data_IF_545421680406
#
_entry.id   IF_545421680406
#
_cell.length_a   1.000
_cell.length_b   1.000
_cell.length_c   1.000
_cell.angle_alpha   90.00
_cell.angle_beta   90.00
_cell.angle_gamma   90.00
#
_symmetry.space_group_name_H-M   'P 1'
#
loop_
_entity.id
_entity.type
_entity.pdbx_description
1 polymer ?
#
# COMPACT_ATOMS: atom_id res chain seq x y z
N UNK A 1 -4.38 8.96 -2.19
CA UNK A 1 -3.67 9.02 -0.93
C UNK A 1 -2.85 10.71 -0.48
N UNK A 2 -3.00 11.30 0.73
CA UNK A 2 -2.11 12.50 0.79
C UNK A 2 -0.85 12.77 0.34
N UNK A 3 0.00 12.12 -0.01
CA UNK A 3 1.29 11.95 -0.46
C UNK A 3 1.01 12.57 -2.14
N UNK A 4 0.05 12.01 -2.91
CA UNK A 4 0.25 12.59 -4.20
C UNK A 4 -0.36 13.77 -4.37
N UNK A 5 -0.97 14.57 -3.52
CA UNK A 5 -0.64 16.29 -3.39
C UNK A 5 0.23 16.80 -2.26
N UNK A 6 1.08 16.23 -1.57
CA UNK A 6 2.06 17.10 -0.84
C UNK A 6 3.43 16.60 -1.60
N UNK A 7 3.75 15.60 -2.43
CA UNK A 7 4.64 15.26 -3.18
C UNK A 7 5.85 16.42 -3.83
N UNK A 8 5.12 16.68 -4.86
CA UNK A 8 5.72 18.26 -5.24
C UNK A 8 6.26 19.04 -4.33
N UNK A 9 5.59 19.33 -3.21
CA UNK A 9 5.99 20.72 -2.29
C UNK A 9 7.23 20.41 -1.50
N UNK A 10 6.61 18.73 -1.14
CA UNK A 10 7.85 18.37 -0.06
C UNK A 10 9.53 18.07 -1.09
N UNK A 11 9.80 17.48 -2.25
CA UNK A 11 10.12 17.61 -3.19
C UNK A 11 10.91 18.95 -3.47
N UNK A 12 9.71 20.16 -3.88
CA UNK A 12 11.06 21.51 -4.30
C UNK A 12 11.05 22.21 -2.98
N UNK A 13 10.68 21.71 -1.40
CA UNK A 13 11.51 22.33 -0.26
C UNK A 13 12.53 21.40 -0.02
N UNK A 14 12.98 20.60 -0.53
CA UNK A 14 14.11 19.59 -0.42
C UNK A 14 13.56 18.93 1.70
N UNK A 15 12.36 18.68 1.51
CA UNK A 15 12.41 18.37 2.96
C UNK A 15 12.80 16.52 2.94
N UNK A 16 13.34 16.43 4.37
CA UNK A 16 13.82 15.31 4.99
C UNK A 16 12.26 14.74 4.85
N UNK A 17 11.51 13.59 4.29
CA UNK A 17 10.69 13.15 4.49
C UNK A 17 11.37 11.42 5.02
N UNK A 18 9.97 11.62 6.17
CA UNK A 18 10.43 9.72 6.73
C UNK A 18 9.00 9.07 6.26
N UNK A 19 9.46 7.81 5.64
CA UNK A 19 8.53 6.89 5.22
C UNK A 19 8.50 5.51 5.97
N UNK A 20 7.54 5.60 7.16
CA UNK A 20 7.31 4.28 7.83
C UNK A 20 6.48 3.28 6.22
N UNK A 21 7.35 2.18 6.15
CA UNK A 21 7.07 0.84 6.17
C UNK A 21 6.46 -0.28 6.19
N UNK A 22 5.29 -0.63 6.10
CA UNK A 22 5.27 -1.93 6.93
C UNK A 22 5.71 -3.10 5.64
N UNK A 23 6.72 -4.06 6.83
CA UNK A 23 7.05 -5.67 5.49
C UNK A 23 5.84 -6.09 4.88
N UNK A 24 4.75 -6.02 5.42
CA UNK A 24 3.74 -6.54 4.48
C UNK A 24 3.63 -6.06 3.18
N UNK A 25 3.67 -4.69 3.16
CA UNK A 25 3.38 -3.95 1.57
C UNK A 25 4.55 -4.11 0.97
N UNK A 26 5.73 -4.95 1.00
CA UNK A 26 6.92 -4.94 0.57
C UNK A 26 6.89 -5.19 -1.01
N UNK A 27 7.56 -4.43 -1.37
CA UNK A 27 7.91 -4.45 -3.18
C UNK A 27 9.61 -4.25 -3.67
N UNK A 28 10.01 -5.57 -3.97
CA UNK A 28 11.45 -5.59 -3.79
C UNK A 28 12.03 -4.88 -4.91
N UNK A 29 11.64 -4.64 -5.87
CA UNK A 29 12.38 -3.95 -6.75
C UNK A 29 11.27 -2.77 -7.23
N UNK A 30 11.39 -1.68 -6.47
CA UNK A 30 10.15 -0.80 -6.51
C UNK A 30 10.66 0.49 -7.74
N UNK A 31 12.04 0.34 -8.45
CA UNK A 31 12.57 0.80 -9.54
C UNK A 31 11.77 0.61 -10.68
N UNK A 32 12.11 -1.01 -11.09
CA UNK A 32 11.18 -1.84 -11.82
C UNK A 32 9.73 -1.60 -11.68
N UNK A 33 9.59 -1.87 -10.93
CA UNK A 33 7.93 -2.22 -10.76
C UNK A 33 7.29 -0.57 -11.18
N UNK A 34 7.83 0.54 -10.86
CA UNK A 34 7.41 1.95 -11.23
C UNK A 34 7.56 1.92 -13.08
N UNK A 35 9.34 1.40 -13.33
CA UNK A 35 9.16 1.33 -14.95
C UNK A 35 8.31 0.59 -16.03
N UNK A 36 7.22 -0.30 -14.96
CA UNK A 36 6.66 -1.22 -15.64
C UNK A 36 5.24 -0.59 -15.64
N UNK A 37 4.84 -0.20 -14.95
CA UNK A 37 3.66 0.25 -14.20
C UNK A 37 2.85 1.85 -15.20
N UNK A 38 2.64 1.58 -16.58
CA UNK A 38 1.88 3.02 -17.19
C UNK A 38 0.50 2.86 -17.16
N UNK A 39 -0.39 3.07 -16.92
CA UNK A 39 -1.77 3.28 -16.85
C UNK A 39 -2.30 2.98 -18.51
N UNK A 40 -1.94 3.69 -19.32
CA UNK A 40 -2.29 3.29 -20.76
C UNK A 40 -1.24 2.50 -21.52
N UNK A 41 -0.20 1.86 -21.17
CA UNK A 41 0.77 0.53 -21.63
C UNK A 41 0.69 -0.40 -21.50
N UNK A 42 -0.53 -0.92 -20.50
CA UNK A 42 -0.98 -2.30 -20.07
C UNK A 42 -1.99 -2.71 -21.67
N UNK A 43 -1.39 -4.01 -21.99
CA UNK A 43 -2.54 -4.75 -23.23
C UNK A 43 -3.80 -5.70 -22.02
N UNK A 44 -2.99 -5.87 -20.72
CA UNK A 44 -4.60 -6.46 -19.71
C UNK A 44 -4.19 -6.06 -18.55
N UNK A 45 -5.22 -5.73 -18.23
CA UNK A 45 -5.14 -5.87 -16.78
C UNK A 45 -6.61 -6.17 -15.92
N UNK A 46 -6.49 -6.97 -15.10
CA UNK A 46 -7.51 -7.41 -14.29
C UNK A 46 -8.02 -6.30 -13.23
N UNK A 47 -9.10 -5.72 -13.66
CA UNK A 47 -9.45 -4.16 -12.63
C UNK A 47 -9.49 -2.94 -13.46
N UNK A 48 -8.92 -2.06 -12.84
CA UNK A 48 -8.74 -0.44 -13.09
C UNK A 48 -6.87 -0.64 -13.46
N UNK A 49 -6.83 -0.40 -14.39
CA UNK A 49 -5.29 0.72 -15.03
C UNK A 49 -4.45 1.59 -13.93
N UNK A 50 -3.44 1.22 -13.55
CA UNK A 50 -2.81 1.74 -12.57
C UNK A 50 -1.39 2.08 -12.78
N UNK A 51 -0.95 3.78 -12.81
CA UNK A 51 -0.05 3.96 -12.43
C UNK A 51 0.79 3.90 -11.42
N UNK A 52 2.02 3.93 -11.57
CA UNK A 52 2.79 4.15 -10.03
C UNK A 52 3.44 4.97 -9.86
N UNK A 53 3.38 6.03 -8.91
CA UNK A 53 4.34 7.07 -8.80
C UNK A 53 5.45 6.90 -7.59
N UNK A 54 6.71 6.20 -7.75
CA UNK A 54 7.75 6.42 -6.52
C UNK A 54 7.95 7.34 -5.63
N UNK A 55 7.78 7.84 -4.53
CA UNK A 55 8.45 8.87 -3.74
C UNK A 55 9.57 8.46 -3.83
N UNK A 56 10.84 9.46 -4.51
CA UNK A 56 11.97 9.74 -4.52
C UNK A 56 12.36 10.67 -3.43
N UNK A 57 13.40 10.48 -2.23
CA UNK A 57 14.13 10.84 -1.87
C UNK A 57 13.34 10.56 -0.18
N UNK A 58 12.69 9.88 -0.14
CA UNK A 58 12.16 9.32 1.13
C UNK A 58 13.47 8.64 1.84
N UNK A 59 13.25 8.61 3.42
CA UNK A 59 13.84 7.41 4.06
C UNK A 59 13.26 6.47 4.66
N UNK A 60 12.83 5.39 3.93
CA UNK A 60 12.07 4.11 4.57
C UNK A 60 12.37 3.82 5.95
N UNK A 61 11.65 3.54 6.66
CA UNK A 61 11.76 2.88 7.73
C UNK A 61 10.67 1.83 7.84
N UNK A 62 11.58 1.23 8.52
CA UNK A 62 10.38 -0.69 8.34
C UNK A 62 10.72 -0.85 9.38
N UNK A 63 9.66 -1.63 9.87
CA UNK A 63 9.89 -2.66 11.33
C UNK A 63 11.12 -3.46 11.49
N UNK A 64 12.23 -3.19 10.94
CA UNK A 64 13.79 -3.56 11.09
C UNK A 64 14.39 -2.38 12.06
N UNK A 65 14.08 -1.76 11.45
CA UNK A 65 14.63 -0.59 11.59
C UNK A 65 13.70 0.23 12.82
N UNK A 66 12.53 0.06 12.93
CA UNK A 66 12.17 0.75 14.58
C UNK A 66 12.58 -0.46 15.49
N UNK A 67 12.70 -2.18 15.48
CA UNK A 67 13.58 -2.41 16.80
C UNK A 67 15.00 -2.02 17.08
N UNK A 68 15.79 -1.49 16.12
CA UNK A 68 16.72 -1.14 16.26
C UNK A 68 16.57 -0.05 16.69
N UNK A 69 16.21 1.64 15.98
CA UNK A 69 16.02 2.69 16.71
C UNK A 69 15.34 2.79 17.90
N UNK A 70 14.48 1.97 18.13
CA UNK A 70 13.60 1.98 19.35
C UNK A 70 13.98 1.31 20.95
N UNK A 71 14.93 0.38 20.25
CA UNK A 71 15.46 -1.02 21.49
C UNK A 71 16.29 -1.00 21.19
N UNK A 72 17.16 -0.79 20.39
CA UNK A 72 18.62 -1.11 19.74
C UNK A 72 19.08 -2.83 20.30
N UNK A 73 18.16 -3.80 19.15
CA UNK A 73 17.61 -4.79 19.09
C UNK A 73 18.56 -4.85 17.16
N UNK A 74 18.50 -6.62 17.67
CA UNK A 74 18.43 -7.12 16.13
C UNK A 74 17.56 -7.26 15.69
N UNK A 75 16.55 -7.10 14.39
CA UNK A 75 15.84 -8.24 14.21
C UNK A 75 15.83 -8.43 12.58
N UNK A 76 15.65 -9.78 12.52
CA UNK A 76 15.20 -10.33 11.20
C UNK A 76 14.00 -10.95 10.72
N UNK A 77 13.73 -10.07 9.20
CA UNK A 77 12.29 -10.80 8.70
C UNK A 77 12.07 -12.31 8.28
N UNK A 78 11.50 -13.00 9.03
CA UNK A 78 11.62 -14.08 8.55
C UNK A 78 10.17 -14.93 7.81
N UNK A 79 9.43 -14.35 7.99
CA UNK A 79 8.28 -14.63 6.58
C UNK A 79 7.56 -13.31 7.22
N UNK A 80 6.51 -13.92 5.71
CA UNK A 80 5.45 -12.78 5.68
C UNK A 80 4.04 -13.26 5.06
N UNK A 81 3.10 -13.23 5.33
CA UNK A 81 1.85 -13.41 4.58
C UNK A 81 0.50 -12.93 5.16
N UNK A 82 -0.15 -13.15 4.25
CA UNK A 82 -1.77 -12.83 4.95
C UNK A 82 -2.76 -13.88 4.65
N UNK A 83 -3.92 -14.70 5.74
CA UNK A 83 -5.14 -14.98 5.33
C UNK A 83 -6.04 -14.33 5.84
N UNK A 84 -7.18 -14.85 5.23
CA UNK A 84 -8.52 -14.03 4.98
C UNK A 84 -8.68 -12.31 4.45
N UNK A 85 -8.83 -10.92 5.30
CA UNK A 85 -8.82 -10.30 5.00
C UNK A 85 -7.64 -8.97 4.48
N UNK A 86 -7.23 -10.43 3.49
CA UNK A 86 -5.96 -9.47 2.71
C UNK A 86 -4.71 -8.83 3.69
N UNK A 87 -4.93 -7.95 4.37
CA UNK A 87 -3.99 -7.36 5.29
C UNK A 87 -2.98 -7.58 5.54
N UNK A 88 -2.82 -8.75 5.11
CA UNK A 88 -0.90 -9.28 5.33
C UNK A 88 -0.59 -9.20 6.86
N UNK A 89 0.26 -9.93 7.03
CA UNK A 89 1.30 -10.19 8.50
C UNK A 89 2.45 -10.45 8.05
N UNK A 90 3.31 -9.83 8.97
CA UNK A 90 5.04 -10.08 8.86
C UNK A 90 5.78 -11.38 10.75
N UNK A 91 6.32 -11.83 10.21
CA UNK A 91 7.01 -12.42 11.61
C UNK A 91 8.46 -11.73 11.55
N UNK A 92 8.62 -11.58 12.67
CA UNK A 92 9.88 -11.27 12.62
C UNK A 92 10.86 -11.75 14.30
N UNK A 93 11.71 -11.81 14.06
CA UNK A 93 12.94 -12.72 14.90
C UNK A 93 13.64 -11.98 15.47
N UNK A 94 13.17 -11.08 16.59
CA UNK A 94 14.73 -9.76 17.04
C UNK A 94 15.55 -10.48 18.50
N UNK A 95 16.68 -10.26 18.36
CA UNK A 95 17.73 -11.10 19.57
C UNK A 95 18.33 -9.76 20.10
N UNK A 96 18.46 -9.72 21.76
CA UNK A 96 19.56 -8.93 22.31
C UNK A 96 19.20 -9.31 23.90
N UNK A 97 20.12 -8.12 24.46
CA UNK A 97 19.83 -8.47 25.81
C UNK A 97 18.32 -8.44 26.75
N UNK A 98 17.99 -9.15 27.48
CA UNK A 98 16.72 -9.22 28.31
C UNK A 98 15.87 -8.12 28.51
N UNK A 99 16.53 -7.27 29.09
CA UNK A 99 15.75 -6.12 29.70
C UNK A 99 15.43 -5.21 28.36
N UNK A 100 16.43 -5.09 27.13
CA UNK A 100 15.78 -4.65 26.06
C UNK A 100 14.34 -5.34 25.02
N UNK A 101 14.59 -6.66 25.45
CA UNK A 101 13.66 -7.56 24.95
C UNK A 101 12.28 -7.31 25.67
N UNK A 102 12.60 -7.31 27.02
CA UNK A 102 10.86 -7.12 27.83
C UNK A 102 10.29 -5.66 27.25
N UNK A 103 11.27 -4.75 27.34
CA UNK A 103 10.54 -3.14 26.86
C UNK A 103 10.34 -3.56 25.46
N UNK A 104 10.42 -3.89 24.48
CA UNK A 104 9.99 -4.19 22.66
C UNK A 104 8.36 -4.95 23.10
N UNK A 105 8.92 -6.18 23.96
CA UNK A 105 7.69 -6.71 24.29
C UNK A 105 6.31 -6.03 24.78
N UNK A 106 6.74 -5.27 25.69
CA UNK A 106 5.47 -4.46 26.44
C UNK A 106 4.92 -3.71 25.55
N UNK A 107 5.72 -2.78 24.79
CA UNK A 107 5.01 -1.74 23.61
C UNK A 107 4.43 -2.36 22.52
N UNK A 108 5.11 -3.19 21.93
CA UNK A 108 4.46 -4.71 20.81
C UNK A 108 2.80 -4.90 21.06
N UNK A 109 3.00 -5.57 23.01
CA UNK A 109 1.91 -5.80 23.57
C UNK A 109 0.75 -4.77 23.27
N UNK A 110 1.10 -3.72 23.77
CA UNK A 110 0.01 -2.25 24.46
C UNK A 110 -0.65 -2.15 22.78
N UNK A 111 0.12 -2.47 21.61
CA UNK A 111 -0.36 -1.50 20.20
C UNK A 111 -1.05 -2.86 19.70
N UNK A 112 -0.57 -4.33 19.64
CA UNK A 112 -1.43 -5.18 18.89
C UNK A 112 -2.60 -5.24 19.21
N UNK A 113 -3.47 -5.47 18.68
CA UNK A 113 -5.04 -5.17 18.41
C UNK A 113 -5.84 -4.22 17.91
N UNK A 114 -5.31 -3.04 17.40
CA UNK A 114 -5.89 -2.40 17.03
C UNK A 114 -6.63 -2.69 15.78
N UNK A 115 -8.16 -1.99 15.45
CA UNK A 115 -9.37 -2.14 14.79
C UNK A 115 -8.98 -2.23 13.16
N UNK A 116 -9.00 -3.47 12.79
CA UNK A 116 -9.04 -3.38 11.43
C UNK A 116 -9.31 -2.58 10.36
N UNK A 117 -8.86 -1.81 9.19
CA UNK A 117 -9.38 -0.72 8.14
C UNK A 117 -10.55 -1.50 7.60
N UNK A 118 -11.30 -0.52 7.41
CA UNK A 118 -12.94 -1.42 6.47
C UNK A 118 -12.80 -0.39 5.17
N UNK A 119 -11.71 -0.72 3.96
CA UNK A 119 -11.83 -0.55 2.67
C UNK A 119 -13.50 -0.22 1.86
N UNK A 120 -13.70 0.74 2.06
CA UNK A 120 -14.89 0.58 1.20
C UNK A 120 -14.03 0.46 -0.12
N UNK A 121 -14.92 -0.30 -1.17
CA UNK A 121 -14.43 0.11 -2.48
C UNK A 121 -15.78 -0.10 -2.86
N UNK A 122 -15.81 1.05 -3.80
CA UNK A 122 -16.91 1.54 -4.77
C UNK A 122 -17.22 0.12 -5.64
N UNK A 123 -18.86 -0.15 -6.33
CA UNK A 123 -19.45 -1.11 -6.85
C UNK A 123 -18.90 -0.94 -8.30
N UNK A 124 -18.70 -1.85 -9.19
CA UNK A 124 -18.11 -1.98 -10.46
C UNK A 124 -19.35 -1.24 -11.46
N UNK A 125 -20.77 -0.93 -11.14
CA UNK A 125 -21.37 -0.25 -11.46
C UNK A 125 -21.81 1.72 -11.39
N UNK A 126 -20.61 1.82 -10.72
CA UNK A 126 -20.53 3.24 -10.07
C UNK A 126 -19.18 3.45 -10.22
N UNK A 127 -18.22 2.71 -10.26
CA UNK A 127 -16.68 2.86 -9.90
C UNK A 127 -16.13 4.06 -10.68
N UNK A 128 -15.59 5.25 -10.49
CA UNK A 128 -15.04 6.01 -10.98
C UNK A 128 -13.01 5.85 -11.09
N UNK A 129 -12.53 6.16 -12.25
CA UNK A 129 -10.92 6.23 -11.87
C UNK A 129 -10.83 7.95 -11.31
N UNK A 130 -10.06 7.61 -10.09
CA UNK A 130 -9.34 8.94 -9.81
C UNK A 130 -8.53 9.71 -10.47
N UNK A 131 -8.73 9.70 -11.61
CA UNK A 131 -7.34 10.71 -12.22
C UNK A 131 -8.54 11.35 -13.06
N UNK A 132 -9.70 11.15 -12.97
CA UNK A 132 -10.58 12.31 -13.73
C UNK A 132 -10.50 13.69 -13.25
N UNK A 133 -10.40 14.62 -13.53
CA UNK A 133 -10.92 16.38 -13.30
C UNK A 133 -12.32 15.91 -13.01
N UNK A 134 -12.40 16.18 -11.53
CA UNK A 134 -13.79 16.31 -10.76
C UNK A 134 -14.89 17.13 -12.06
N UNK A 135 -14.68 17.77 -13.08
CA UNK A 135 -15.63 18.59 -13.47
C UNK A 135 -15.46 18.54 -14.93
N UNK A 136 -15.03 17.38 -15.68
CA UNK A 136 -15.49 17.46 -17.27
C UNK A 136 -16.12 16.12 -17.65
N UNK A 137 -17.26 16.03 -17.78
CA UNK A 137 -18.48 14.92 -17.92
C UNK A 137 -17.72 14.15 -19.30
N UNK A 138 -17.53 14.85 -20.45
CA UNK A 138 -17.55 14.32 -21.38
C UNK A 138 -16.09 13.75 -21.70
N UNK A 139 -15.08 13.64 -20.52
CA UNK A 139 -13.89 13.11 -20.65
C UNK A 139 -13.99 12.01 -19.37
N UNK A 140 -15.42 11.94 -18.75
CA UNK A 140 -15.34 10.62 -18.19
C UNK A 140 -16.29 9.17 -19.20
N UNK A 141 -16.46 9.55 -20.05
CA UNK A 141 -17.07 8.59 -21.36
C UNK A 141 -16.29 8.30 -22.26
N UNK A 142 -15.21 8.82 -22.17
CA UNK A 142 -14.10 7.65 -23.30
C UNK A 142 -12.89 6.93 -22.56
N UNK A 143 -12.05 6.95 -21.96
CA UNK A 143 -11.33 6.21 -21.22
C UNK A 143 -11.65 4.52 -20.48
N UNK A 144 -11.52 3.86 -21.20
CA UNK A 144 -11.54 2.08 -20.89
C UNK A 144 -10.39 2.04 -19.60
N UNK A 145 -11.33 2.73 -18.20
CA UNK A 145 -9.92 2.20 -17.62
C UNK A 145 -9.89 1.48 -16.61
N UNK A 146 -11.21 0.19 -16.92
CA UNK A 146 -11.21 -0.92 -16.33
C UNK A 146 -12.24 -1.90 -17.04
N UNK A 147 -11.93 -3.21 -17.31
CA UNK A 147 -12.67 -4.54 -17.88
C UNK A 147 -14.00 -4.48 -17.10
N UNK A 148 -14.18 -4.19 -15.89
CA UNK A 148 -15.36 -4.56 -15.16
C UNK A 148 -16.20 -3.51 -15.16
N UNK A 149 -15.97 -2.22 -15.76
CA UNK A 149 -16.74 -1.53 -15.32
C UNK A 149 -18.27 -1.38 -16.07
N UNK A 150 -19.19 -0.56 -14.79
CA UNK A 150 -20.54 -1.15 -15.88
C UNK A 150 -21.34 -1.94 -15.05
N UNK A 151 -20.44 -3.41 -14.82
CA UNK A 151 -20.97 -4.71 -14.55
C UNK A 151 -21.09 -4.61 -13.59
N UNK A 152 -22.73 -5.74 -13.07
CA UNK A 152 -23.14 -5.76 -12.44
C UNK A 152 -23.15 -7.23 -11.32
N UNK A 153 -22.78 -7.08 -10.17
CA UNK A 153 -22.04 -8.54 -9.00
C UNK A 153 -22.64 -9.55 -9.78
N UNK A 154 -23.22 -10.28 -10.50
CA UNK A 154 -23.65 -11.25 -11.26
C UNK A 154 -23.03 -11.41 -12.53
N UNK A 155 -22.52 -10.41 -13.04
CA UNK A 155 -21.88 -10.66 -14.36
C UNK A 155 -20.20 -10.79 -14.12
N UNK A 156 -19.55 -10.60 -12.53
CA UNK A 156 -18.39 -10.61 -12.78
C UNK A 156 -17.65 -11.60 -12.40
N UNK A 157 -16.85 -12.38 -12.57
CA UNK A 157 -16.15 -13.31 -12.57
C UNK A 157 -16.22 -13.94 -10.52
N UNK A 158 -16.54 -15.00 -10.54
CA UNK A 158 -16.44 -15.66 -9.14
C UNK A 158 -15.32 -15.32 -7.75
N UNK A 159 -14.51 -14.72 -8.18
CA UNK A 159 -12.99 -14.40 -7.33
C UNK A 159 -13.29 -12.95 -7.39
N UNK A 160 -14.55 -12.32 -7.92
CA UNK A 160 -14.16 -10.66 -7.36
C UNK A 160 -15.61 -10.71 -6.91
N UNK A 161 -16.71 -11.42 -6.48
CA UNK A 161 -17.98 -11.03 -6.35
C UNK A 161 -17.63 -11.44 -4.49
N UNK A 162 -18.28 -10.04 -4.01
CA UNK A 162 -18.39 -10.34 -2.29
C UNK A 162 -16.89 -9.90 -1.83
N UNK A 163 -15.93 -9.59 -2.81
CA UNK A 163 -14.98 -8.91 -1.80
C UNK A 163 -15.68 -7.39 -1.07
#
# INVERSE_FOLDING_TARGET
GTIGWSFGILSARGSHLIVPVGLEKLVPSVRDAARSCGQDTFYYCQGIKIGMIPVMNARVVTELDAFRILFDLEAVHVGGGGSSDSEGAVVVVASGDRERLDRAIALIESIKGEIALRPAKSLCTNCLPTILPANDEAARREVDSCMYRGKAEDELPPFMRGA
#
